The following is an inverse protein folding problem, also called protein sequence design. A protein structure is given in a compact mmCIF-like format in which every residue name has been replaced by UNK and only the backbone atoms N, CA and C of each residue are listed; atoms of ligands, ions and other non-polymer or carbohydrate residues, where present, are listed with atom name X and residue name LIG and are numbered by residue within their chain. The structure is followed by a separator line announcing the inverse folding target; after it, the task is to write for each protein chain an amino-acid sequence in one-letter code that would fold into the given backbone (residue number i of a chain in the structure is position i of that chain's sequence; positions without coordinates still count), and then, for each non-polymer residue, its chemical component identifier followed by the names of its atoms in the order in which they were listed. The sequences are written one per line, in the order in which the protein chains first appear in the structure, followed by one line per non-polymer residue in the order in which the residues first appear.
data_IF_326113599057
#
_entry.id   IF_326113599057
#
_cell.length_a   1.000
_cell.length_b   1.000
_cell.length_c   1.000
_cell.angle_alpha   90.00
_cell.angle_beta   90.00
_cell.angle_gamma   90.00
#
_symmetry.space_group_name_H-M   'P 1'
#
loop_
_entity.id
_entity.type
_entity.pdbx_description
1 polymer ?
#
# COMPACT_ATOMS: atom_id res chain seq x y z
N UNK A 1 0.03 15.53 3.69
CA UNK A 1 0.27 17.01 3.38
C UNK A 1 1.99 16.59 3.72
N UNK A 2 2.43 15.82 4.62
CA UNK A 2 3.93 15.73 4.99
C UNK A 2 4.49 14.65 4.06
N UNK A 3 3.66 13.48 3.32
CA UNK A 3 4.20 12.40 2.28
C UNK A 3 3.85 12.54 1.29
N UNK A 4 3.28 12.07 0.34
CA UNK A 4 3.36 11.89 -1.01
C UNK A 4 2.69 12.98 -1.73
N UNK A 5 2.78 13.53 -2.95
CA UNK A 5 1.69 15.26 -3.11
C UNK A 5 0.39 14.80 -2.89
N UNK A 6 -0.24 13.75 -3.40
CA UNK A 6 -1.64 13.48 -3.41
C UNK A 6 -2.20 13.35 -1.81
N UNK A 7 -1.63 13.41 -1.02
CA UNK A 7 -2.21 12.95 0.58
C UNK A 7 -2.24 14.80 0.83
N UNK A 8 -4.04 15.01 0.88
CA UNK A 8 -4.18 16.34 1.65
C UNK A 8 -4.42 16.39 3.24
N UNK A 9 -3.97 15.30 4.05
CA UNK A 9 -4.55 14.89 5.39
C UNK A 9 -2.99 15.44 5.93
N UNK A 10 -2.82 16.18 6.88
CA UNK A 10 -1.71 15.83 8.00
C UNK A 10 -1.95 14.63 8.78
N UNK A 11 -0.12 14.50 9.16
CA UNK A 11 -0.10 12.92 9.50
C UNK A 11 -1.04 13.49 11.08
N UNK A 12 -1.37 14.43 11.88
CA UNK A 12 -1.79 14.90 13.11
C UNK A 12 -2.88 14.69 13.49
N UNK A 13 -3.32 15.19 11.79
CA UNK A 13 -5.36 14.65 11.64
C UNK A 13 -5.46 13.57 11.47
N UNK A 14 -4.95 12.79 10.71
CA UNK A 14 -4.71 11.08 10.37
C UNK A 14 -4.52 10.48 11.60
N UNK A 15 -3.49 10.56 12.61
CA UNK A 15 -3.61 9.75 13.40
C UNK A 15 -4.61 10.10 14.67
N UNK A 16 -5.03 11.14 14.81
CA UNK A 16 -5.98 11.55 15.79
C UNK A 16 -7.16 11.03 15.16
N UNK A 17 -7.84 11.29 14.26
CA UNK A 17 -8.73 10.21 13.99
C UNK A 17 -9.01 8.80 14.02
N UNK A 18 -7.53 7.82 13.32
CA UNK A 18 -7.50 6.83 13.64
C UNK A 18 -7.58 6.24 15.19
N UNK A 19 -7.08 7.15 16.11
CA UNK A 19 -7.33 6.76 17.57
C UNK A 19 -9.00 7.16 18.19
N UNK A 20 -9.70 8.49 17.31
CA UNK A 20 -10.81 8.49 17.26
C UNK A 20 -11.61 7.14 17.52
N UNK A 21 -11.85 6.62 15.82
CA UNK A 21 -12.02 5.19 15.71
C UNK A 21 -11.25 3.71 16.00
N UNK A 22 -10.40 4.01 17.06
CA UNK A 22 -10.37 2.78 17.97
C UNK A 22 -9.34 1.73 17.46
N UNK A 23 -8.19 2.57 16.44
CA UNK A 23 -6.64 1.79 15.85
C UNK A 23 -6.18 1.92 16.93
N UNK A 24 -4.85 0.65 16.83
CA UNK A 24 -3.71 0.99 17.72
C UNK A 24 -2.22 1.70 16.77
N UNK A 25 -2.37 1.28 15.44
CA UNK A 25 -1.27 1.88 14.72
C UNK A 25 -1.90 2.37 13.04
N UNK A 26 -1.22 2.47 12.19
CA UNK A 26 -1.25 2.92 11.05
C UNK A 26 0.08 2.14 10.32
N UNK A 27 0.43 1.71 9.45
CA UNK A 27 1.33 1.81 8.30
C UNK A 27 1.44 2.91 6.80
N UNK A 28 2.28 3.67 7.32
CA UNK A 28 2.54 4.72 6.46
C UNK A 28 3.02 4.00 5.07
N UNK A 29 2.11 4.34 3.79
CA UNK A 29 2.86 3.83 2.48
C UNK A 29 2.51 4.36 1.36
N UNK A 30 3.47 5.99 1.43
CA UNK A 30 3.20 7.26 0.49
C UNK A 30 4.07 6.53 -0.71
N UNK A 31 3.80 7.43 -1.82
CA UNK A 31 4.20 6.66 -3.38
C UNK A 31 5.42 7.05 -3.56
N UNK A 32 6.31 6.03 -3.62
CA UNK A 32 8.27 6.49 -4.18
C UNK A 32 8.39 6.98 -2.74
N UNK A 33 8.22 7.21 -1.61
CA UNK A 33 8.90 8.06 -0.72
C UNK A 33 8.64 7.92 0.90
N UNK A 34 9.71 8.65 1.77
CA UNK A 34 9.21 7.73 3.03
C UNK A 34 9.09 8.98 3.83
N UNK A 35 8.86 10.44 2.98
CA UNK A 35 8.74 11.99 3.78
C UNK A 35 7.64 11.53 4.97
N UNK A 36 6.84 11.22 4.65
CA UNK A 36 5.44 10.95 5.81
C UNK A 36 5.72 9.98 7.30
N UNK A 37 6.73 8.84 6.70
CA UNK A 37 7.14 8.09 8.15
C UNK A 37 8.61 9.12 8.73
N UNK A 38 9.46 10.02 7.92
CA UNK A 38 10.12 10.46 7.84
C UNK A 38 10.02 11.96 9.19
N UNK A 39 8.84 12.34 9.04
CA UNK A 39 7.98 13.46 9.47
C UNK A 39 7.79 12.95 10.51
N UNK A 40 7.02 11.72 11.06
CA UNK A 40 6.95 11.02 12.22
C UNK A 40 7.59 10.97 13.20
N UNK A 41 9.29 10.64 12.76
CA UNK A 41 10.26 10.22 13.18
C UNK A 41 10.85 11.14 13.98
N UNK A 42 10.67 12.40 13.19
CA UNK A 42 11.79 13.51 14.03
C UNK A 42 11.35 14.61 14.24
N UNK A 43 10.01 14.81 13.82
CA UNK A 43 8.88 16.24 14.26
C UNK A 43 8.04 15.31 15.35
N UNK A 44 7.09 14.35 15.18
CA UNK A 44 6.03 14.01 16.45
C UNK A 44 6.78 12.68 17.20
N UNK A 45 7.51 11.53 16.67
CA UNK A 45 7.40 10.55 17.54
C UNK A 45 8.11 10.83 19.26
N UNK A 46 8.02 10.30 20.23
CA UNK A 46 8.25 11.00 21.45
C UNK A 46 7.43 12.39 22.06
N UNK A 47 7.27 12.80 21.53
CA UNK A 47 6.63 14.26 21.78
C UNK A 47 4.85 14.31 21.62
N UNK A 48 4.13 13.54 20.75
CA UNK A 48 2.93 13.85 20.51
C UNK A 48 2.20 11.94 20.35
N UNK A 49 1.08 11.48 20.51
CA UNK A 49 0.50 10.05 19.85
C UNK A 49 1.39 9.43 20.05
N UNK A 50 2.00 9.14 21.93
CA UNK A 50 3.44 8.42 22.18
C UNK A 50 2.53 6.87 22.09
N UNK A 51 1.01 6.59 22.45
CA UNK A 51 0.59 5.29 22.62
C UNK A 51 0.24 4.60 21.16
N UNK A 52 0.16 5.35 19.98
CA UNK A 52 -0.12 5.15 18.85
C UNK A 52 1.39 4.59 17.72
N UNK A 53 1.13 3.59 17.42
CA UNK A 53 1.78 2.92 16.55
C UNK A 53 1.89 3.05 15.20
N UNK A 54 3.29 4.17 14.41
CA UNK A 54 3.58 4.19 13.36
C UNK A 54 4.58 3.38 12.61
N UNK A 55 4.22 2.68 11.75
CA UNK A 55 4.81 1.91 11.10
C UNK A 55 5.43 2.64 9.44
N UNK A 56 6.71 1.63 8.93
CA UNK A 56 7.13 2.35 7.42
C UNK A 56 6.99 1.34 6.62
N UNK A 57 6.17 1.79 6.09
CA UNK A 57 6.25 1.28 4.34
C UNK A 57 5.97 2.03 3.46
N UNK A 58 5.94 1.37 2.17
CA UNK A 58 6.10 2.78 0.67
C UNK A 58 4.99 1.88 0.04
N UNK A 59 4.16 2.78 -0.67
CA UNK A 59 3.92 2.26 -2.04
C UNK A 59 4.86 2.33 -3.37
N UNK A 60 5.35 1.56 -4.04
CA UNK A 60 6.41 1.65 -4.97
C UNK A 60 5.65 1.56 -6.33
N UNK A 61 5.72 2.83 -7.43
CA UNK A 61 5.68 2.55 -8.60
C UNK A 61 6.29 1.85 -9.51
N UNK A 62 5.67 0.62 -9.77
CA UNK A 62 6.62 -0.39 -10.65
C UNK A 62 6.67 0.35 -12.41
N UNK A 63 7.47 -0.34 -13.22
CA UNK A 63 7.30 0.10 -14.72
C UNK A 63 6.69 -0.68 -15.57
N UNK A 64 6.02 -2.23 -14.67
CA UNK A 64 5.83 -3.14 -15.25
C UNK A 64 4.50 -3.69 -14.54
N UNK A 65 4.16 -3.43 -13.59
CA UNK A 65 3.52 -4.43 -12.74
C UNK A 65 2.06 -3.73 -11.57
N UNK A 66 2.09 -2.14 -12.11
CA UNK A 66 1.28 -1.20 -11.14
C UNK A 66 1.92 -1.04 -9.93
N UNK A 67 1.21 -0.89 -8.65
CA UNK A 67 1.47 -0.61 -7.55
C UNK A 67 1.66 -1.45 -6.64
N UNK A 68 3.19 -1.27 -6.01
CA UNK A 68 3.69 -2.49 -4.87
C UNK A 68 3.69 -2.11 -3.35
N UNK A 69 3.26 -2.54 -2.37
CA UNK A 69 3.61 -1.99 -0.98
C UNK A 69 4.97 -2.98 -0.42
N UNK A 70 5.30 -1.80 0.11
CA UNK A 70 6.86 -2.28 0.30
C UNK A 70 7.34 -2.25 1.55
N UNK A 71 7.40 -3.22 2.73
CA UNK A 71 7.65 -3.16 4.22
C UNK A 71 9.29 -3.50 4.26
N UNK A 72 10.20 -2.97 4.88
CA UNK A 72 11.43 -3.28 4.73
C UNK A 72 11.84 -3.52 6.47
N UNK A 73 12.43 -4.30 7.07
CA UNK A 73 12.47 -4.43 8.85
C UNK A 73 12.79 -2.86 9.05
N UNK A 74 12.59 -3.39 10.41
CA UNK A 74 13.05 -2.00 11.63
C UNK A 74 14.46 -1.56 10.88
N UNK A 75 14.85 -0.17 11.55
CA UNK A 75 15.57 -0.02 10.87
C UNK A 75 17.08 0.32 9.62
N UNK A 76 16.03 -0.57 8.82
CA UNK A 76 16.54 -0.73 7.61
C UNK A 76 15.45 0.80 6.42
N UNK A 77 16.74 1.34 5.85
CA UNK A 77 15.90 2.66 5.43
C UNK A 77 16.82 1.69 3.64
N UNK A 78 16.13 2.04 2.23
CA UNK A 78 15.84 1.77 1.36
C UNK A 78 16.02 3.13 0.32
N UNK A 79 16.98 3.84 0.56
CA UNK A 79 16.80 5.20 -0.41
C UNK A 79 16.42 4.63 -2.17
N UNK A 80 16.59 3.20 -2.40
CA UNK A 80 16.40 2.78 -3.25
C UNK A 80 14.85 3.06 -3.90
N UNK A 81 14.26 2.69 -3.05
CA UNK A 81 13.04 2.40 -3.12
C UNK A 81 12.30 3.89 -3.14
N UNK A 82 12.43 5.04 -2.98
CA UNK A 82 12.49 6.30 -3.34
C UNK A 82 12.34 6.80 -4.64
N UNK A 83 13.07 5.55 -5.44
CA UNK A 83 12.96 5.87 -7.22
C UNK A 83 12.38 4.84 -7.45
N UNK A 84 11.71 5.67 -8.37
CA UNK A 84 10.70 4.97 -9.26
C UNK A 84 10.50 4.20 -10.42
N UNK A 85 10.04 3.02 -10.92
CA UNK A 85 10.14 2.60 -12.30
C UNK A 85 10.95 1.58 -12.29
N UNK A 86 11.51 0.86 -11.37
CA UNK A 86 12.20 -0.23 -10.97
C UNK A 86 11.06 -1.30 -11.42
N UNK A 87 11.48 -2.37 -12.73
CA UNK A 87 10.97 -3.98 -12.68
C UNK A 87 10.44 -4.72 -11.47
N UNK A 88 9.76 -5.23 -11.76
CA UNK A 88 8.78 -5.98 -10.16
C UNK A 88 9.62 -7.18 -9.86
N UNK A 89 10.37 -7.77 -10.77
CA UNK A 89 11.29 -8.69 -10.38
C UNK A 89 12.26 -8.38 -9.76
N UNK A 90 12.83 -7.65 -10.22
CA UNK A 90 14.28 -6.59 -9.50
C UNK A 90 13.75 -6.23 -8.09
N UNK A 91 12.59 -5.92 -8.23
CA UNK A 91 11.97 -4.95 -6.77
C UNK A 91 11.70 -6.25 -5.44
N UNK A 92 11.11 -7.22 -6.13
CA UNK A 92 10.83 -8.58 -5.15
C UNK A 92 12.39 -8.96 -4.89
N UNK A 93 13.44 -9.37 -5.56
CA UNK A 93 14.65 -9.61 -5.23
C UNK A 93 15.69 -9.05 -4.11
N UNK A 94 15.01 -7.58 -4.31
CA UNK A 94 15.83 -6.37 -3.88
C UNK A 94 15.15 -6.21 -2.28
N UNK A 95 13.76 -6.32 -2.49
CA UNK A 95 12.98 -6.30 -1.02
C UNK A 95 13.37 -7.58 -0.38
N UNK A 96 13.19 -8.56 -0.91
CA UNK A 96 13.53 -10.02 -0.09
C UNK A 96 14.97 -10.23 0.45
N UNK A 97 15.96 -9.52 -0.40
CA UNK A 97 17.57 -9.98 0.09
C UNK A 97 17.57 -8.80 1.55
N UNK A 98 17.01 -7.96 1.22
CA UNK A 98 17.14 -7.01 2.77
C UNK A 98 16.27 -7.85 3.26
N UNK A 99 15.87 -8.44 3.80
CA UNK A 99 14.61 -9.35 4.46
C UNK A 99 13.59 -8.46 4.60
N UNK A 100 12.61 -7.75 3.79
CA UNK A 100 11.93 -6.97 3.69
C UNK A 100 10.59 -8.19 3.42
N UNK A 101 9.22 -7.50 2.77
CA UNK A 101 8.31 -8.23 2.10
C UNK A 101 7.33 -7.01 1.38
N UNK A 102 6.60 -7.61 0.33
CA UNK A 102 5.93 -6.73 -0.56
C UNK A 102 4.69 -7.23 -1.03
N UNK A 103 3.86 -6.61 -1.53
CA UNK A 103 2.80 -7.17 -2.16
C UNK A 103 1.96 -5.94 -2.81
N UNK A 104 0.91 -6.79 -3.64
CA UNK A 104 0.54 -5.82 -4.87
C UNK A 104 -0.86 -4.73 -4.00
N UNK A 105 -0.64 -4.09 -4.27
CA UNK A 105 -1.45 -2.60 -3.56
C UNK A 105 -3.08 -2.92 -4.40
N UNK A 106 -4.09 -3.00 -4.17
CA UNK A 106 -5.04 -3.06 -4.96
C UNK A 106 -5.52 -3.50 -6.28
N UNK A 107 -4.52 -5.03 -6.09
CA UNK A 107 -4.38 -5.76 -7.39
C UNK A 107 -5.21 -5.90 -8.78
N UNK A 108 -6.53 -6.10 -8.17
CA UNK A 108 -7.65 -6.73 -9.07
C UNK A 108 -8.41 -4.76 -9.28
N UNK A 109 -7.96 -3.82 -9.02
CA UNK A 109 -8.49 -2.71 -9.04
C UNK A 109 -9.04 -2.45 -10.10
N UNK A 110 -9.71 -1.47 -10.36
CA UNK A 110 -10.43 -0.75 -12.01
C UNK A 110 -9.05 0.04 -12.42
N UNK A 111 -8.24 0.40 -11.65
CA UNK A 111 -6.92 1.25 -12.08
C UNK A 111 -6.23 0.43 -13.06
N UNK A 112 -5.62 1.06 -13.87
CA UNK A 112 -4.81 0.71 -14.46
C UNK A 112 -3.18 0.24 -14.05
N UNK A 113 -2.80 0.79 -13.06
CA UNK A 113 -1.51 0.23 -11.80
C UNK A 113 -2.25 -0.73 -11.30
N UNK A 114 -3.27 -1.26 -10.86
CA UNK A 114 -3.40 -2.53 -10.40
C UNK A 114 -3.27 -3.49 -10.94
N UNK A 115 -2.43 -4.58 -10.33
CA UNK A 115 -1.51 -5.96 -10.40
C UNK A 115 -2.33 -6.61 -11.79
N UNK A 116 -3.16 -6.92 -11.95
CA UNK A 116 -4.06 -7.79 -12.51
C UNK A 116 -4.18 -6.92 -14.34
N UNK A 117 -4.09 -5.91 -14.03
CA UNK A 117 -4.38 -5.36 -15.50
C UNK A 117 -3.06 -4.64 -16.01
N UNK A 118 -2.13 -5.36 -15.35
CA UNK A 118 -1.30 -5.02 -16.13
C UNK A 118 -0.47 -6.03 -17.26
N UNK A 119 0.54 -5.60 -18.13
CA UNK A 119 0.98 -6.27 -19.19
C UNK A 119 1.84 -7.66 -18.73
N UNK A 120 2.48 -7.42 -16.96
CA UNK A 120 3.28 -8.22 -16.90
C UNK A 120 2.54 -9.79 -16.26
N UNK A 121 1.33 -9.43 -15.72
CA UNK A 121 0.42 -10.17 -14.88
C UNK A 121 -0.35 -11.24 -16.40
N UNK A 122 -0.21 -10.42 -17.24
CA UNK A 122 -1.11 -11.77 -18.41
C UNK A 122 0.27 -12.01 -19.24
N UNK A 123 1.31 -11.58 -18.89
CA UNK A 123 2.67 -12.64 -19.23
C UNK A 123 3.31 -13.88 -18.64
N UNK A 124 2.92 -13.48 -17.32
CA UNK A 124 3.90 -14.14 -16.36
C UNK A 124 3.07 -14.13 -14.95
N UNK A 125 1.36 -14.32 -14.75
CA UNK A 125 0.64 -14.46 -13.89
C UNK A 125 1.41 -15.73 -12.38
N UNK A 126 2.30 -15.96 -12.78
CA UNK A 126 3.17 -17.01 -11.97
C UNK A 126 3.97 -15.71 -11.00
N UNK A 127 4.07 -14.46 -11.01
CA UNK A 127 4.81 -13.44 -10.30
C UNK A 127 4.11 -13.00 -9.10
N UNK A 128 2.67 -13.14 -9.22
CA UNK A 128 2.01 -13.53 -7.77
C UNK A 128 2.43 -14.29 -7.02
N UNK A 129 3.20 -15.41 -7.28
CA UNK A 129 3.61 -16.39 -6.03
C UNK A 129 5.24 -15.81 -5.51
N UNK A 130 5.35 -15.07 -5.62
CA UNK A 130 6.66 -14.28 -5.34
C UNK A 130 6.33 -13.30 -4.52
N UNK A 131 5.11 -12.10 -4.26
CA UNK A 131 4.53 -11.77 -3.57
C UNK A 131 4.03 -12.21 -1.96
N UNK A 132 4.62 -11.76 -0.72
CA UNK A 132 4.40 -12.14 0.57
C UNK A 132 3.11 -11.77 1.18
N UNK A 133 2.27 -11.17 0.44
CA UNK A 133 1.09 -11.01 0.85
C UNK A 133 0.06 -10.58 -0.54
N UNK A 134 -1.46 -9.80 -0.11
CA UNK A 134 -2.29 -9.18 -1.05
C UNK A 134 -2.96 -8.52 -0.34
N UNK A 135 -3.02 -7.64 -1.05
CA UNK A 135 -4.31 -6.34 -0.36
C UNK A 135 -5.71 -7.23 -1.15
N UNK A 136 -6.47 -7.55 0.00
CA UNK A 136 -7.78 -7.91 -0.17
C UNK A 136 -8.94 -6.94 -0.17
N UNK A 137 -8.42 -6.06 0.18
CA UNK A 137 -9.81 -4.71 0.64
C UNK A 137 -9.13 -3.46 0.48
N UNK A 138 -9.66 -2.92 -0.48
CA UNK A 138 -9.21 -1.85 -0.18
C UNK A 138 -10.53 -0.74 -0.36
N UNK A 139 -10.90 0.02 0.41
CA UNK A 139 -11.66 1.05 0.51
C UNK A 139 -12.36 1.87 -0.65
N UNK A 140 -10.85 1.92 -1.48
CA UNK A 140 -11.62 3.03 -2.96
C UNK A 140 -11.80 2.23 -3.79
N UNK A 141 -11.83 1.04 -4.25
CA UNK A 141 -12.03 -0.10 -4.85
C UNK A 141 -13.45 -0.57 -4.76
N UNK A 142 -14.22 -0.88 -5.56
CA UNK A 142 -15.78 -1.32 -5.90
C UNK A 142 -15.72 -2.70 -5.08
N UNK A 143 -16.70 -3.36 -4.79
CA UNK A 143 -16.86 -4.38 -3.90
C UNK A 143 -16.54 -5.83 -4.79
N UNK A 144 -16.77 -5.64 -5.90
CA UNK A 144 -16.06 -6.58 -6.74
C UNK A 144 -14.83 -6.80 -7.59
N UNK A 145 -14.06 -5.53 -7.22
CA UNK A 145 -12.74 -6.07 -7.28
C UNK A 145 -12.08 -6.41 -5.67
N UNK A 146 -12.55 -5.58 -4.52
CA UNK A 146 -12.15 -6.92 -3.78
C UNK A 146 -12.23 -7.96 -3.32
N UNK A 147 -13.13 -8.47 -3.92
CA UNK A 147 -13.61 -10.00 -3.76
C UNK A 147 -12.48 -10.89 -4.59
N UNK A 148 -12.48 -10.06 -6.07
CA UNK A 148 -11.23 -10.49 -6.80
C UNK A 148 -9.99 -10.78 -6.04
N UNK A 149 -9.94 -9.50 -5.60
CA UNK A 149 -8.91 -10.04 -4.55
C UNK A 149 -8.42 -10.83 -3.77
N UNK A 150 -9.29 -11.43 -3.10
CA UNK A 150 -10.00 -11.99 -1.99
C UNK A 150 -9.46 -13.31 -2.78
N UNK A 151 -10.31 -13.88 -3.72
CA UNK A 151 -10.29 -15.28 -4.63
C UNK A 151 -8.40 -15.26 -5.11
N UNK A 152 -8.02 -14.42 -5.27
CA UNK A 152 -6.51 -14.28 -5.39
C UNK A 152 -5.54 -14.97 -4.58
N UNK A 153 -5.90 -14.38 -3.36
CA UNK A 153 -4.99 -14.33 -2.16
C UNK A 153 -5.53 -15.72 -1.92
N UNK A 154 -6.31 -16.33 -1.44
CA UNK A 154 -7.19 -17.62 -1.78
C UNK A 154 -6.15 -18.38 -2.66
N UNK A 155 -6.01 -18.37 -4.18
CA UNK A 155 -5.58 -19.51 -5.10
C UNK A 155 -4.55 -19.21 -4.61
N UNK A 156 -4.02 -18.31 -4.41
CA UNK A 156 -2.28 -18.29 -3.84
C UNK A 156 -1.66 -18.97 -2.57
N UNK A 157 -2.74 -19.03 -1.77
CA UNK A 157 -2.53 -18.83 -0.01
C UNK A 157 -1.98 -17.65 0.68
N UNK A 158 -2.16 -16.93 0.15
CA UNK A 158 -1.49 -15.44 0.49
C UNK A 158 -2.25 -15.04 1.49
N UNK A 159 -1.11 -14.24 2.29
CA UNK A 159 -1.61 -13.25 3.38
C UNK A 159 -2.65 -12.50 2.90
N UNK A 160 -4.00 -11.85 3.36
CA UNK A 160 -4.50 -10.61 3.05
C UNK A 160 -4.83 -9.43 4.12
N UNK A 161 -4.62 -8.51 3.22
CA UNK A 161 -4.24 -7.30 4.19
C UNK A 161 -5.03 -6.00 3.55
N UNK A 162 -5.80 -5.45 4.40
CA UNK A 162 -6.91 -4.65 3.89
C UNK A 162 -5.68 -3.02 4.51
N UNK A 163 -6.65 -2.01 3.78
CA UNK A 163 -6.18 -0.38 3.53
C UNK A 163 -6.90 0.51 2.79
N UNK A 164 -7.13 1.77 3.26
CA UNK A 164 -7.91 2.99 2.95
C UNK A 164 -7.94 3.46 1.69
N UNK A 165 -6.58 3.49 1.38
CA UNK A 165 -6.18 4.18 0.21
C UNK A 165 -6.58 5.77 0.54
N UNK A 166 -6.20 6.36 1.61
CA UNK A 166 -7.01 7.74 1.85
C UNK A 166 -6.08 8.98 1.83
N UNK A 167 -6.43 9.37 0.53
CA UNK A 167 -6.05 10.86 0.45
C UNK A 167 -6.76 11.88 1.10
N UNK A 168 -7.92 11.87 1.84
CA UNK A 168 -8.23 12.95 2.48
C UNK A 168 -9.61 12.48 3.42
N UNK A 169 -9.39 13.16 4.50
CA UNK A 169 -9.32 12.97 6.12
C UNK A 169 -11.13 11.82 6.13
N UNK A 170 -11.79 12.51 5.10
CA UNK A 170 -13.11 11.66 5.13
C UNK A 170 -13.10 10.12 4.87
N UNK A 171 -12.43 9.69 4.43
CA UNK A 171 -11.11 8.27 4.22
C UNK A 171 -11.06 7.72 4.93
N UNK A 172 -10.19 8.22 5.72
CA UNK A 172 -9.31 7.80 6.99
C UNK A 172 -9.62 6.42 7.51
N UNK A 173 -9.31 5.63 8.37
CA UNK A 173 -10.23 4.49 8.85
C UNK A 173 -11.01 3.84 8.28
N UNK A 174 -10.94 3.77 7.24
CA UNK A 174 -11.97 3.19 6.16
C UNK A 174 -11.89 1.43 5.68
N UNK A 175 -10.51 1.71 5.88
CA UNK A 175 -9.67 0.16 5.13
C UNK A 175 -8.99 -0.31 6.73
N UNK A 176 -8.78 -1.52 6.73
CA UNK A 176 -8.15 -1.53 8.24
C UNK A 176 -7.40 -3.32 7.59
N UNK A 177 -6.90 -3.52 8.65
CA UNK A 177 -6.34 -4.99 9.23
C UNK A 177 -5.83 -5.27 10.35
N UNK A 178 -6.87 -6.12 10.95
CA UNK A 178 -6.64 -6.60 11.99
C UNK A 178 -5.91 -7.73 12.21
N UNK A 179 -4.68 -7.44 13.28
CA UNK A 179 -3.87 -8.86 13.87
C UNK A 179 -3.91 -9.23 14.78
N UNK A 180 -3.30 -10.55 15.17
CA UNK A 180 -3.61 -11.68 15.78
C UNK A 180 -3.01 -10.67 17.26
N UNK A 181 -2.25 -10.04 16.89
CA UNK A 181 -1.56 -9.61 18.43
C UNK A 181 -1.08 -7.76 17.94
N UNK A 182 -0.88 -7.17 19.17
CA UNK A 182 -0.14 -6.15 18.97
C UNK A 182 1.24 -5.97 18.48
N UNK A 183 1.79 -5.28 17.16
CA UNK A 183 2.83 -5.12 16.80
C UNK A 183 3.22 -3.26 17.02
N UNK A 184 4.84 -3.45 17.63
CA UNK A 184 5.47 -1.99 17.21
C UNK A 184 6.07 -1.84 16.40
N UNK A 185 6.61 -2.71 15.76
CA UNK A 185 7.80 -1.97 14.68
C UNK A 185 7.56 -2.66 12.93
N UNK A 186 7.90 -2.84 12.05
CA UNK A 186 7.46 -3.44 10.61
C UNK A 186 8.55 -5.27 11.12
N UNK A 187 9.27 -4.91 11.84
CA UNK A 187 9.95 -6.52 12.13
C UNK A 187 8.72 -7.64 12.32
N UNK A 188 7.82 -7.23 13.60
CA UNK A 188 7.27 -7.74 14.18
C UNK A 188 5.54 -8.15 13.06
N UNK A 189 5.57 -7.43 12.09
CA UNK A 189 4.62 -7.20 10.89
C UNK A 189 5.21 -8.46 9.62
N UNK A 190 6.30 -7.99 9.67
CA UNK A 190 6.89 -8.73 8.76
C UNK A 190 6.93 -10.36 9.03
N UNK A 191 7.39 -10.63 10.68
CA UNK A 191 7.27 -11.93 11.34
C UNK A 191 5.72 -12.73 10.89
N UNK A 192 4.88 -11.67 11.47
CA UNK A 192 3.05 -12.50 11.12
C UNK A 192 2.86 -12.85 10.29
N UNK A 193 3.32 -11.91 9.07
CA UNK A 193 3.01 -12.25 7.25
C UNK A 193 3.50 -13.26 6.83
N UNK A 194 4.86 -14.00 7.31
CA UNK A 194 5.68 -14.84 7.06
C UNK A 194 5.45 -15.96 7.81
N UNK A 195 4.71 -16.00 8.92
CA UNK A 195 4.38 -17.61 9.59
C UNK A 195 2.93 -17.43 9.27
N UNK A 196 2.26 -16.94 8.39
CA UNK A 196 0.84 -16.64 7.70
C UNK A 196 -0.58 -16.66 8.96
N UNK A 197 0.18 -15.40 10.42
CA UNK A 197 -0.74 -15.89 11.26
C UNK A 197 -2.16 -15.24 10.70
N UNK A 198 -3.26 -15.10 11.93
CA UNK A 198 -4.77 -15.03 11.20
C UNK A 198 -4.92 -13.42 10.95
N UNK A 199 -4.64 -13.03 10.38
CA UNK A 199 -4.60 -11.39 10.05
C UNK A 199 -6.19 -11.76 9.19
N UNK A 200 -7.00 -10.49 9.63
CA UNK A 200 -8.19 -10.62 8.70
C UNK A 200 -8.16 -8.92 8.37
N UNK A 201 -8.49 -8.79 6.92
CA UNK A 201 -8.82 -7.59 6.25
C UNK A 201 -10.38 -7.21 6.36
N UNK A 202 -10.69 -5.82 6.39
CA UNK A 202 -11.78 -5.01 6.31
C UNK A 202 -12.10 -3.61 6.31
N UNK A 203 -13.55 -3.01 6.71
CA UNK A 203 -13.83 -1.95 6.12
C UNK A 203 -14.95 -1.47 5.88
N UNK A 204 -15.46 0.18 5.16
CA UNK A 204 -16.43 0.44 4.63
C UNK A 204 -15.71 0.86 3.34
N UNK A 205 -16.75 0.94 2.28
CA UNK A 205 -16.22 1.26 0.72
C UNK A 205 -16.76 2.76 0.83
N UNK A 206 -15.38 3.62 -0.17
CA UNK A 206 -16.15 5.36 -0.60
C UNK A 206 -17.54 4.89 -1.43
N UNK A 207 -18.23 5.63 -1.09
CA UNK A 207 -19.26 6.25 -1.82
C UNK A 207 -19.41 5.86 -3.75
N UNK A 208 -17.84 6.55 -3.45
CA UNK A 208 -17.69 6.43 -5.10
C UNK A 208 -16.09 6.24 -5.54
N UNK A 209 -15.95 5.47 -6.48
CA UNK A 209 -14.84 4.74 -6.92
C UNK A 209 -13.78 5.89 -7.92
N UNK A 210 -12.93 5.98 -8.04
CA UNK A 210 -11.98 6.95 -8.58
C UNK A 210 -12.57 7.14 -10.38
N UNK A 211 -12.95 6.27 -10.57
CA UNK A 211 -13.18 6.10 -12.41
C UNK A 211 -14.38 6.34 -12.27
N UNK A 212 -15.48 6.75 -10.99
CA UNK A 212 -17.02 7.49 -11.17
C UNK A 212 -16.09 9.36 -11.02
N UNK A 213 -15.32 9.34 -9.91
CA UNK A 213 -14.94 10.72 -9.97
C UNK A 213 -14.39 11.59 -11.23
N UNK A 214 -13.84 11.06 -11.83
CA UNK A 214 -12.77 11.26 -13.11
C UNK A 214 -13.60 11.08 -14.59
N UNK A 215 -14.79 10.64 -14.36
CA UNK A 215 -15.60 10.31 -15.46
C UNK A 215 -14.58 10.59 -16.98
N UNK A 216 -14.89 10.84 -17.97
CA UNK A 216 -14.41 11.51 -18.98
C UNK A 216 -12.76 11.60 -19.30
N UNK A 217 -12.42 12.08 -18.05
CA UNK A 217 -10.82 12.41 -18.05
C UNK A 217 -9.95 10.56 -17.77
N UNK A 218 -11.07 9.68 -17.02
CA UNK A 218 -10.04 8.18 -16.95
C UNK A 218 -9.74 7.95 -18.45
N UNK A 219 -10.54 8.38 -19.66
CA UNK A 219 -9.68 7.73 -20.98
C UNK A 219 -8.22 8.11 -21.28
N UNK A 220 -8.05 9.79 -20.81
CA UNK A 220 -6.43 10.22 -20.83
C UNK A 220 -5.91 9.88 -20.25
N UNK A 221 -5.92 9.64 -18.62
CA UNK A 221 -5.32 9.42 -17.51
C UNK A 221 -4.20 8.03 -18.09
N UNK A 222 -4.85 7.30 -18.14
CA UNK A 222 -3.29 6.03 -18.82
C UNK A 222 -2.30 6.71 -19.35
N UNK A 223 -2.64 7.48 -20.81
CA UNK A 223 -1.67 8.14 -21.33
C UNK A 223 -1.26 9.12 -20.55
N UNK A 224 -1.29 10.15 -19.66
CA UNK A 224 -0.34 11.03 -19.05
C UNK A 224 0.49 10.39 -17.85
N UNK A 225 -0.03 8.92 -17.29
CA UNK A 225 0.31 8.25 -16.59
C UNK A 225 2.34 7.39 -17.45
N UNK A 226 1.62 7.06 -18.52
CA UNK A 226 2.05 6.58 -19.52
C UNK A 226 3.60 7.18 -19.93
N UNK A 227 3.09 9.05 -20.34
CA UNK A 227 4.43 10.06 -20.48
C UNK A 227 4.87 9.86 -18.93
N UNK A 228 4.49 10.26 -17.87
CA UNK A 228 5.10 10.44 -16.59
C UNK A 228 6.03 9.43 -16.21
N UNK A 229 5.71 8.08 -16.70
CA UNK A 229 6.52 7.08 -16.18
C UNK A 229 7.63 6.99 -17.43
N UNK A 230 7.19 7.53 -18.14
CA UNK A 230 8.28 7.19 -19.68
C UNK A 230 9.29 8.65 -19.39
N UNK A 231 8.91 9.43 -19.03
CA UNK A 231 9.47 10.70 -19.41
C UNK A 231 10.55 11.21 -17.82
N UNK A 232 10.14 10.26 -17.06
CA UNK A 232 11.18 10.45 -15.33
C UNK A 232 12.47 9.28 -16.18
N UNK A 233 12.72 8.39 -17.27
CA UNK A 233 13.44 8.07 -17.19
C UNK A 233 14.79 8.27 -18.46
N UNK A 234 14.61 9.67 -18.78
CA UNK A 234 15.61 10.56 -19.46
C UNK A 234 16.11 11.30 -18.20
#
# INVERSE_FOLDING_TARGET
KEGSLDSKVSLDDYITKLKQEGFDGMLITDHDTYKGYRHWKYEMKGKVHEDFVVLKGIEYDTCDAGHIICIMPEGVRMRLLELKGMPVQMLIDFVHRHGGILGPAHPCGEKYLSFTNTKKYFKSPETIKRFDFIEVFNSCEPEESNDRAARLAQKYQKVGIGGSDSHKIECVGKGYTVLPQRVTCETELITLIREKAAIEAGGTLYGKTTKEKLGRMNKILPYSFWFYNKGGAL
#
